data_IF_422869708462
#
_entry.id   IF_422869708462
#
_cell.length_a   1.000
_cell.length_b   1.000
_cell.length_c   1.000
_cell.angle_alpha   90.00
_cell.angle_beta   90.00
_cell.angle_gamma   90.00
#
_symmetry.space_group_name_H-M   'P 1'
#
loop_
_entity.id
_entity.type
_entity.pdbx_description
1 polymer ?
#
# COMPACT_ATOMS: atom_id res chain seq x y z
N UNK A 1 6.79 14.33 -57.90
CA UNK A 1 6.27 14.85 -56.78
C UNK A 1 5.90 13.87 -55.67
N UNK A 2 6.07 12.31 -56.44
CA UNK A 2 5.99 11.33 -55.89
C UNK A 2 6.70 11.18 -54.27
N UNK A 3 8.52 11.45 -54.48
CA UNK A 3 9.21 11.15 -53.05
C UNK A 3 9.10 12.04 -52.28
N UNK A 4 8.25 13.99 -52.19
CA UNK A 4 7.29 14.45 -51.17
C UNK A 4 6.57 13.76 -50.43
N UNK A 5 5.70 12.81 -51.24
CA UNK A 5 4.79 12.06 -50.65
C UNK A 5 4.96 10.98 -49.54
N UNK A 6 5.95 10.04 -49.97
CA UNK A 6 6.00 9.04 -49.19
C UNK A 6 6.95 9.90 -47.69
N UNK A 7 7.77 10.81 -48.11
CA UNK A 7 8.48 11.64 -46.98
C UNK A 7 7.58 11.87 -45.79
N UNK A 8 6.42 12.27 -46.32
CA UNK A 8 5.34 12.63 -45.82
C UNK A 8 4.39 11.33 -44.23
N UNK A 9 4.15 10.50 -45.24
CA UNK A 9 3.33 9.16 -44.86
C UNK A 9 4.22 9.08 -43.59
N UNK A 10 5.57 8.87 -44.24
CA UNK A 10 6.64 7.91 -43.00
C UNK A 10 6.68 9.24 -41.83
N UNK A 11 6.78 10.21 -41.77
CA UNK A 11 6.71 11.17 -40.61
C UNK A 11 5.24 11.39 -39.90
N UNK A 12 4.20 10.71 -40.46
CA UNK A 12 2.92 10.64 -39.60
C UNK A 12 2.72 9.46 -38.90
N UNK A 13 3.61 7.71 -39.27
CA UNK A 13 3.97 6.82 -39.14
C UNK A 13 4.56 6.82 -37.79
N UNK A 14 5.75 7.58 -37.94
CA UNK A 14 6.04 7.72 -36.77
C UNK A 14 5.98 8.38 -35.41
N UNK A 15 5.22 9.45 -35.62
CA UNK A 15 4.27 10.15 -35.02
C UNK A 15 3.40 9.42 -34.60
N UNK A 16 2.24 8.57 -34.83
CA UNK A 16 1.63 7.69 -34.27
C UNK A 16 2.00 6.82 -33.47
N UNK A 17 3.36 5.89 -33.23
CA UNK A 17 4.19 5.12 -32.45
C UNK A 17 4.46 5.80 -30.79
N UNK A 18 4.33 7.27 -30.70
CA UNK A 18 4.10 7.63 -29.07
C UNK A 18 2.81 6.75 -28.64
N UNK A 19 2.52 5.49 -29.15
CA UNK A 19 1.86 4.83 -27.83
C UNK A 19 2.16 4.69 -26.74
N UNK A 20 0.98 5.58 -25.69
CA UNK A 20 1.42 5.99 -24.23
C UNK A 20 1.78 5.09 -23.51
N UNK A 21 2.93 5.09 -22.79
CA UNK A 21 3.86 3.98 -21.77
C UNK A 21 2.68 4.59 -20.33
N UNK A 22 1.32 3.86 -20.37
CA UNK A 22 0.73 4.16 -20.01
C UNK A 22 1.00 3.28 -18.45
N UNK A 23 1.79 3.73 -17.44
CA UNK A 23 2.35 3.48 -16.25
C UNK A 23 1.47 3.48 -15.71
N UNK A 24 0.74 2.12 -15.90
CA UNK A 24 -0.42 2.09 -14.45
C UNK A 24 0.47 1.76 -13.01
N UNK A 25 0.66 2.47 -12.71
CA UNK A 25 1.27 2.37 -11.32
C UNK A 25 -0.21 1.51 -10.30
N UNK A 26 0.05 0.07 -10.41
CA UNK A 26 -0.92 -0.35 -9.50
C UNK A 26 -0.60 -1.24 -8.59
N UNK A 27 -0.47 -0.47 -7.40
CA UNK A 27 -0.05 -0.98 -5.76
C UNK A 27 1.03 0.68 -5.51
N UNK A 28 0.71 1.47 -6.40
CA UNK A 28 1.65 2.60 -5.00
C UNK A 28 0.71 3.20 -4.21
N UNK A 29 0.42 2.80 -2.53
CA UNK A 29 -0.30 3.56 -1.53
C UNK A 29 0.67 3.75 -0.47
N UNK A 30 0.87 5.13 -0.34
CA UNK A 30 1.89 5.84 0.54
C UNK A 30 1.13 6.02 1.81
N UNK A 31 1.65 5.56 2.67
CA UNK A 31 1.12 6.43 4.18
C UNK A 31 2.37 6.04 4.79
N UNK A 32 2.34 7.49 5.67
CA UNK A 32 3.32 8.21 6.34
C UNK A 32 2.22 8.72 7.62
N UNK A 33 3.48 8.21 8.73
CA UNK A 33 2.77 8.37 10.31
C UNK A 33 4.12 8.84 10.94
N UNK A 34 3.76 9.87 11.50
CA UNK A 34 4.83 10.59 12.81
C UNK A 34 3.36 11.39 13.29
N UNK A 35 4.26 12.28 14.85
CA UNK A 35 4.10 12.69 15.73
C UNK A 35 2.94 13.60 15.39
N UNK A 36 3.51 14.70 14.29
CA UNK A 36 2.93 15.67 13.71
C UNK A 36 1.69 15.29 12.38
N UNK A 37 2.05 14.39 11.88
CA UNK A 37 1.71 14.18 10.00
C UNK A 37 0.92 12.42 10.43
N UNK A 38 -0.23 12.30 9.70
CA UNK A 38 -0.28 11.28 9.30
C UNK A 38 -1.37 11.24 7.77
N UNK A 39 -0.06 10.93 6.96
CA UNK A 39 -0.85 10.48 5.30
C UNK A 39 -1.63 9.11 5.13
N UNK A 40 -2.29 9.68 4.26
CA UNK A 40 -2.79 8.43 3.60
C UNK A 40 -2.90 8.95 2.36
N UNK A 41 -2.08 8.23 1.68
CA UNK A 41 -1.56 8.63 -0.03
C UNK A 41 -1.32 9.61 -0.03
N UNK A 42 -2.37 9.82 -0.85
CA UNK A 42 -2.52 11.61 -1.75
C UNK A 42 -2.96 12.66 -0.65
N UNK A 43 -3.52 12.30 0.34
CA UNK A 43 -3.99 13.08 1.69
C UNK A 43 -3.31 13.31 2.63
N UNK A 44 -3.80 14.09 3.78
CA UNK A 44 -2.76 14.02 4.97
C UNK A 44 -4.06 14.42 5.90
N UNK A 45 -4.39 13.95 6.19
CA UNK A 45 -5.34 13.52 7.57
C UNK A 45 -5.06 14.40 8.67
N UNK A 46 -6.25 14.84 9.25
CA UNK A 46 -6.00 15.65 10.53
C UNK A 46 -5.40 14.82 12.08
N UNK A 47 -4.91 15.75 12.94
CA UNK A 47 -4.27 15.01 13.89
C UNK A 47 -5.26 14.30 14.91
N UNK A 48 -6.39 14.42 14.87
CA UNK A 48 -7.34 13.71 15.32
C UNK A 48 -7.88 12.36 15.19
N UNK A 49 -7.48 12.20 13.27
CA UNK A 49 -8.19 11.05 12.73
C UNK A 49 -6.72 9.93 13.43
N UNK A 50 -7.76 8.71 13.73
CA UNK A 50 -7.17 7.43 14.38
C UNK A 50 -6.78 6.49 13.06
N UNK A 51 -7.11 6.70 11.89
CA UNK A 51 -7.25 5.37 10.83
C UNK A 51 -7.70 6.25 9.36
N UNK A 52 -7.02 5.45 8.75
CA UNK A 52 -7.31 5.79 7.11
C UNK A 52 -7.42 4.31 6.39
N UNK A 53 -8.72 5.02 5.24
CA UNK A 53 -9.03 3.95 4.59
C UNK A 53 -8.71 4.55 3.16
N UNK A 54 -7.95 3.57 2.24
CA UNK A 54 -7.66 4.03 0.53
C UNK A 54 -7.82 2.72 -0.53
N UNK A 55 -8.74 3.31 -1.10
CA UNK A 55 -9.63 2.01 -2.03
C UNK A 55 -9.26 2.84 -2.98
N UNK A 56 -8.61 1.33 -3.93
CA UNK A 56 -8.68 1.82 -5.38
C UNK A 56 -9.80 0.44 -6.15
N UNK A 57 -10.39 1.24 -7.09
CA UNK A 57 -11.37 0.24 -7.95
C UNK A 57 -12.02 0.90 -9.40
N UNK A 58 -12.13 0.30 -10.04
CA UNK A 58 -12.40 0.73 -11.82
C UNK A 58 -13.99 0.95 -11.30
N UNK A 59 -13.95 1.75 -12.14
CA UNK A 59 -15.07 3.06 -12.53
C UNK A 59 -16.57 1.83 -13.30
N UNK A 60 -17.45 1.54 -12.50
CA UNK A 60 -18.31 0.37 -13.01
C UNK A 60 -19.06 1.16 -14.34
N UNK A 61 -18.86 2.44 -15.04
CA UNK A 61 -18.89 2.92 -15.91
C UNK A 61 -18.11 2.80 -17.38
N UNK A 62 -16.66 2.65 -16.70
CA UNK A 62 -15.66 3.00 -17.11
C UNK A 62 -14.37 2.22 -17.29
N UNK A 63 -14.41 0.82 -17.72
CA UNK A 63 -13.12 0.58 -17.49
C UNK A 63 -11.77 1.01 -17.75
N UNK A 64 -11.82 2.14 -18.57
CA UNK A 64 -10.65 2.89 -18.64
C UNK A 64 -10.26 3.59 -17.43
N UNK A 65 -11.05 3.55 -16.38
CA UNK A 65 -10.67 4.86 -15.37
C UNK A 65 -10.86 3.92 -14.18
N UNK A 66 -9.96 4.35 -12.85
CA UNK A 66 -9.49 3.94 -12.05
C UNK A 66 -9.63 4.80 -10.86
N UNK A 67 -10.94 4.13 -10.22
CA UNK A 67 -10.89 5.47 -8.56
C UNK A 67 -10.66 5.21 -7.53
N UNK A 68 -9.71 6.20 -7.15
CA UNK A 68 -8.84 5.75 -5.82
C UNK A 68 -9.26 6.83 -5.18
N UNK A 69 -9.98 7.00 -3.40
CA UNK A 69 -10.67 7.07 -2.68
C UNK A 69 -9.41 7.09 -1.44
N UNK A 70 -9.20 8.15 -0.67
CA UNK A 70 -8.91 8.40 0.78
C UNK A 70 -9.52 8.80 1.19
N UNK A 71 -9.87 8.02 3.06
CA UNK A 71 -10.59 8.57 3.29
C UNK A 71 -9.90 8.24 4.85
N UNK A 72 -9.97 9.60 6.01
CA UNK A 72 -9.42 9.54 7.54
C UNK A 72 -10.65 10.26 7.99
N UNK A 73 -10.89 9.11 9.15
CA UNK A 73 -11.67 8.43 10.08
C UNK A 73 -11.45 8.96 11.74
N UNK A 74 -12.17 9.09 12.72
CA UNK A 74 -11.94 9.28 13.99
C UNK A 74 -12.65 8.03 14.50
N UNK A 75 -11.45 7.00 15.62
CA UNK A 75 -12.16 5.92 17.00
C UNK A 75 -13.47 5.75 16.49
N UNK A 76 -14.55 6.50 16.59
CA UNK A 76 -16.05 6.58 16.45
C UNK A 76 -16.21 6.05 14.82
N UNK A 77 -15.33 5.72 13.82
CA UNK A 77 -15.55 6.04 12.52
C UNK A 77 -16.42 7.49 12.24
N UNK A 78 -16.44 8.49 12.56
CA UNK A 78 -16.42 9.60 12.12
C UNK A 78 -15.69 9.93 10.63
N UNK A 79 -16.17 9.98 9.68
CA UNK A 79 -15.66 10.99 8.51
C UNK A 79 -15.13 12.15 9.05
N UNK A 80 -13.59 12.62 9.12
CA UNK A 80 -13.12 13.68 8.95
C UNK A 80 -12.89 14.27 7.97
N UNK A 81 -12.80 13.67 7.18
CA UNK A 81 -11.81 13.95 5.50
C UNK A 81 -11.68 12.95 4.54
N UNK A 82 -12.61 13.08 2.99
CA UNK A 82 -12.12 12.44 2.21
C UNK A 82 -12.17 13.33 0.82
N UNK A 83 -11.04 11.80 0.20
CA UNK A 83 -10.89 12.72 -1.14
C UNK A 83 -11.10 11.92 -2.45
N UNK A 84 -11.49 11.80 -3.71
CA UNK A 84 -11.55 10.89 -4.90
C UNK A 84 -10.93 11.33 -5.52
N UNK A 85 -10.02 10.71 -6.60
CA UNK A 85 -8.95 11.01 -7.73
C UNK A 85 -9.45 9.92 -8.93
N UNK A 86 -9.55 10.15 -9.90
CA UNK A 86 -9.69 9.58 -11.21
C UNK A 86 -7.95 9.22 -12.07
N UNK A 87 -7.93 8.19 -12.58
CA UNK A 87 -6.94 7.73 -12.67
C UNK A 87 -6.57 6.90 -14.24
N UNK A 88 -6.05 7.60 -15.45
CA UNK A 88 -6.55 6.60 -16.30
C UNK A 88 -6.08 4.83 -16.04
N UNK A 89 -6.26 3.67 -16.72
CA UNK A 89 -5.52 2.36 -16.41
C UNK A 89 -6.13 1.52 -17.88
N UNK A 90 -5.19 0.96 -18.06
CA UNK A 90 -5.79 -0.28 -18.96
C UNK A 90 -7.11 -1.06 -18.81
N UNK A 91 -8.22 -1.01 -19.73
CA UNK A 91 -8.99 -1.80 -19.59
C UNK A 91 -9.58 -3.17 -19.47
N UNK A 92 -8.43 -3.69 -19.43
CA UNK A 92 -7.72 -5.09 -19.16
C UNK A 92 -6.92 -5.19 -17.73
N UNK A 93 -6.72 -4.68 -16.77
CA UNK A 93 -5.74 -4.62 -15.66
C UNK A 93 -7.32 -4.95 -14.74
N UNK A 94 -7.24 -5.96 -14.19
CA UNK A 94 -8.03 -6.17 -12.12
C UNK A 94 -7.41 -5.89 -11.73
N UNK A 95 -8.08 -4.40 -10.87
CA UNK A 95 -7.53 -3.49 -9.53
C UNK A 95 -8.76 -3.81 -8.55
N UNK A 96 -8.69 -3.82 -7.70
CA UNK A 96 -9.51 -3.87 -6.37
C UNK A 96 -8.41 -3.78 -5.51
N UNK A 97 -8.24 -3.03 -4.50
CA UNK A 97 -7.67 -2.90 -3.37
C UNK A 97 -8.36 -1.83 -2.79
N UNK A 98 -8.39 -2.54 -0.99
CA UNK A 98 -8.48 -1.70 0.24
C UNK A 98 -7.86 -1.68 1.03
N UNK A 99 -7.13 -0.99 1.74
CA UNK A 99 -5.94 -0.84 2.73
C UNK A 99 -6.69 -0.16 3.39
N UNK A 100 -6.29 -0.36 5.07
CA UNK A 100 -6.74 0.66 6.01
C UNK A 100 -5.73 0.94 6.71
N UNK A 101 -5.25 1.88 7.09
CA UNK A 101 -4.34 2.19 8.11
C UNK A 101 -4.46 3.15 9.11
N UNK A 102 -3.44 3.25 10.42
CA UNK A 102 -3.84 3.02 11.22
C UNK A 102 -3.23 4.35 11.81
N UNK A 103 -3.22 5.21 12.78
CA UNK A 103 -2.10 6.25 13.01
C UNK A 103 -0.96 5.69 14.10
N UNK A 104 -1.13 4.53 14.69
CA UNK A 104 -0.31 4.09 15.38
C UNK A 104 0.56 3.04 14.61
N UNK A 105 0.82 3.42 12.89
CA UNK A 105 1.54 2.52 12.37
C UNK A 105 1.11 0.81 11.62
N UNK A 106 -0.06 0.52 11.73
CA UNK A 106 -0.60 -0.65 11.78
C UNK A 106 -1.24 -0.58 10.35
N UNK A 107 -1.10 -1.52 9.13
CA UNK A 107 -1.70 -1.57 8.37
C UNK A 107 -2.15 -2.78 8.09
N UNK A 108 -3.30 -2.92 7.73
CA UNK A 108 -4.30 -4.49 7.27
C UNK A 108 -4.94 -3.96 5.65
N UNK A 109 -4.55 -5.05 4.55
CA UNK A 109 -5.80 -5.01 3.58
C UNK A 109 -6.60 -5.76 4.03
N UNK A 110 -7.95 -5.06 3.72
CA UNK A 110 -9.26 -6.04 3.48
C UNK A 110 -9.82 -6.72 2.47
N UNK A 111 -9.36 -6.26 1.18
CA UNK A 111 -9.53 -7.56 0.39
C UNK A 111 -8.50 -6.60 -0.95
N UNK A 112 -7.64 -7.33 -1.20
CA UNK A 112 -6.74 -7.20 -2.05
C UNK A 112 -6.77 -8.60 -3.44
N UNK A 113 -7.44 -7.77 -4.26
CA UNK A 113 -7.33 -8.57 -5.53
C UNK A 113 -6.13 -7.98 -6.78
N UNK A 114 -5.36 -7.97 -6.20
CA UNK A 114 -4.62 -7.11 -7.44
C UNK A 114 -4.08 -8.88 -8.37
N UNK A 115 -4.74 -9.27 -9.30
CA UNK A 115 -4.25 -9.61 -10.71
C UNK A 115 -2.74 -9.51 -10.62
N UNK A 116 -1.81 -9.59 -10.42
CA UNK A 116 -1.22 -10.21 -10.71
C UNK A 116 -0.69 -10.34 -12.21
N UNK A 117 -0.82 -9.22 -13.09
CA UNK A 117 -0.12 -10.38 -14.62
C UNK A 117 1.02 -10.19 -13.84
N UNK A 118 1.30 -11.30 -13.39
CA UNK A 118 2.96 -12.03 -13.91
C UNK A 118 3.36 -12.08 -15.41
N UNK A 119 4.06 -11.10 -15.76
CA UNK A 119 4.78 -11.02 -16.73
C UNK A 119 5.58 -12.44 -16.31
N UNK A 120 5.74 -12.84 -17.16
CA UNK A 120 6.81 -14.36 -16.82
C UNK A 120 8.02 -13.70 -16.45
N UNK A 121 8.46 -13.70 -15.41
CA UNK A 121 9.61 -13.69 -14.79
C UNK A 121 9.25 -14.66 -13.34
N UNK A 122 10.50 -15.86 -13.52
CA UNK A 122 11.06 -16.67 -12.36
C UNK A 122 9.99 -17.18 -11.47
N UNK A 123 10.16 -18.76 -11.58
CA UNK A 123 9.21 -19.46 -10.54
C UNK A 123 9.38 -18.97 -9.28
N UNK A 124 8.49 -18.80 -8.73
CA UNK A 124 7.99 -18.40 -7.41
C UNK A 124 8.69 -19.46 -6.58
N UNK A 125 9.82 -19.37 -5.80
CA UNK A 125 10.70 -20.41 -4.74
C UNK A 125 9.71 -20.29 -3.98
N UNK A 126 8.83 -21.41 -3.66
CA UNK A 126 7.81 -21.58 -1.98
C UNK A 126 8.89 -21.98 -0.80
N UNK A 127 10.11 -22.64 -1.02
CA UNK A 127 11.19 -22.99 -0.32
C UNK A 127 11.94 -22.12 0.16
N UNK A 128 12.03 -20.78 -0.49
CA UNK A 128 13.09 -20.35 -0.03
C UNK A 128 11.89 -19.06 0.94
N UNK A 129 10.66 -19.07 0.66
CA UNK A 129 10.01 -18.16 1.12
C UNK A 129 9.05 -19.07 2.00
N UNK A 130 9.43 -19.97 2.33
CA UNK A 130 8.65 -20.48 3.55
C UNK A 130 9.92 -20.68 4.78
N UNK A 131 11.28 -21.20 4.37
CA UNK A 131 12.40 -20.81 5.41
C UNK A 131 13.07 -19.58 5.67
N UNK A 132 12.32 -18.55 5.07
CA UNK A 132 12.63 -16.90 5.36
C UNK A 132 11.21 -16.82 6.22
N UNK A 133 10.30 -17.13 6.39
CA UNK A 133 9.47 -17.50 7.65
C UNK A 133 9.39 -18.22 9.09
N UNK A 134 9.97 -19.50 8.40
CA UNK A 134 10.47 -20.00 9.80
C UNK A 134 11.48 -19.37 10.22
N UNK A 135 12.52 -18.69 10.10
CA UNK A 135 13.59 -17.83 10.65
C UNK A 135 12.98 -16.83 10.96
N UNK A 136 12.38 -16.03 10.48
CA UNK A 136 11.24 -14.97 11.40
C UNK A 136 10.36 -15.23 12.30
N UNK A 137 9.74 -16.44 12.30
CA UNK A 137 9.01 -16.92 13.78
C UNK A 137 10.20 -17.67 14.79
N UNK A 138 10.82 -17.78 14.43
CA UNK A 138 12.36 -18.45 15.32
C UNK A 138 12.52 -16.84 16.19
N UNK A 139 13.35 -15.99 15.33
CA UNK A 139 13.61 -15.09 16.01
C UNK A 139 12.84 -14.53 16.72
N UNK A 140 11.47 -14.45 16.47
CA UNK A 140 10.21 -13.56 17.01
C UNK A 140 10.24 -14.18 18.73
N UNK A 141 9.96 -15.56 18.49
CA UNK A 141 9.81 -16.05 20.07
C UNK A 141 11.03 -16.05 20.72
N UNK A 142 12.36 -16.03 20.50
CA UNK A 142 13.47 -15.78 21.40
C UNK A 142 13.66 -14.48 21.42
N UNK A 143 13.15 -13.03 20.71
CA UNK A 143 13.00 -12.06 21.19
C UNK A 143 11.97 -11.86 22.37
N UNK A 144 10.66 -12.10 22.07
CA UNK A 144 9.56 -12.38 22.76
C UNK A 144 9.82 -13.33 24.58
N UNK A 145 10.74 -14.20 24.38
CA UNK A 145 11.43 -15.28 25.71
C UNK A 145 12.34 -14.00 26.23
N UNK A 146 13.23 -13.38 25.96
CA UNK A 146 14.06 -12.09 26.55
C UNK A 146 13.20 -11.23 27.01
N UNK A 147 12.55 -10.79 26.21
CA UNK A 147 11.62 -9.80 26.91
C UNK A 147 10.78 -10.07 27.73
N UNK A 148 10.12 -11.17 27.75
CA UNK A 148 9.75 -11.88 29.52
C UNK A 148 10.69 -11.72 30.49
N UNK A 149 11.69 -12.35 30.55
CA UNK A 149 13.17 -12.67 31.29
C UNK A 149 12.81 -10.99 32.11
N UNK A 150 13.32 -10.29 30.98
CA UNK A 150 13.52 -9.06 30.97
C UNK A 150 12.37 -8.09 32.07
N UNK A 151 11.69 -8.35 31.74
CA UNK A 151 10.18 -7.98 32.73
C UNK A 151 10.24 -8.57 33.87
N UNK A 152 10.20 -10.29 33.94
CA UNK A 152 10.30 -10.34 35.43
C UNK A 152 11.51 -10.15 36.26
N UNK A 153 12.72 -10.02 36.06
CA UNK A 153 13.57 -9.31 36.28
C UNK A 153 13.63 -7.76 37.26
N UNK A 154 13.31 -6.71 36.05
CA UNK A 154 12.73 -5.57 36.41
C UNK A 154 11.31 -5.58 37.56
N UNK A 155 10.22 -6.39 37.67
CA UNK A 155 9.38 -7.08 38.20
C UNK A 155 10.02 -6.93 39.56
N UNK A 156 10.65 -7.88 39.88
CA UNK A 156 11.66 -8.43 41.18
C UNK A 156 12.53 -7.52 41.29
N UNK A 157 12.87 -6.49 40.68
CA UNK A 157 13.72 -5.24 41.58
C UNK A 157 12.79 -4.18 41.55
N UNK A 158 11.67 -3.82 40.98
CA UNK A 158 10.98 -3.16 41.38
C UNK A 158 10.12 -3.93 43.16
N UNK A 159 9.98 -4.89 43.42
CA UNK A 159 9.08 -5.33 44.46
C UNK A 159 10.96 -4.91 45.56
N UNK A 160 11.72 -5.64 45.20
CA UNK A 160 12.82 -5.21 46.05
C UNK A 160 12.74 -4.58 46.93
N UNK A 161 12.57 -2.73 45.99
CA UNK A 161 12.49 -1.38 46.18
C UNK A 161 11.58 -0.75 46.78
N UNK A 162 10.80 -1.30 46.94
CA UNK A 162 8.94 -1.06 47.12
C UNK A 162 8.41 -1.77 48.26
N UNK A 163 8.89 -2.56 48.72
CA UNK A 163 8.54 -3.62 50.01
C UNK A 163 9.29 -3.74 50.97
N UNK A 164 10.22 -2.87 50.92
CA UNK A 164 11.08 -2.72 52.10
C UNK A 164 10.89 -1.41 52.70
N UNK A 165 9.75 -1.39 53.48
CA UNK A 165 8.84 -0.96 54.82
C UNK A 165 8.43 -1.74 55.81
#
# INVERSE_FOLDING_TARGET
MAIRKVALVLVISFLCSAHARSVSVVGDVFIEVDDNKFRCDKIECPLNAEYCVVTKEKDPNDASVLVRSNTCYTKLNEELTKSVFKETVDPNTHIHLILKAGRNGGVSSINSSNSLQTGNTGDFDAEAFNAQMKNFQENLNRGMENLSSSLNTMSNRLQNMFGGI
#
